data_IF_735072420264
#
_entry.id   IF_735072420264
#
_cell.length_a   1.000
_cell.length_b   1.000
_cell.length_c   1.000
_cell.angle_alpha   90.00
_cell.angle_beta   90.00
_cell.angle_gamma   90.00
#
_symmetry.space_group_name_H-M   'P 1'
#
loop_
_entity.id
_entity.type
_entity.pdbx_description
1 polymer ?
#
# COMPACT_ATOMS: atom_id res chain seq x y z
N UNK A 1 7.32 -13.04 -21.22
CA UNK A 1 6.74 -11.67 -21.28
C UNK A 1 4.84 -12.02 -21.95
N UNK A 2 5.12 -12.83 -23.88
CA UNK A 2 4.46 -13.19 -24.00
C UNK A 2 3.19 -14.18 -23.85
N UNK A 3 3.57 -14.97 -22.78
CA UNK A 3 2.60 -15.59 -22.25
C UNK A 3 1.52 -14.98 -21.10
N UNK A 4 2.23 -14.30 -20.42
CA UNK A 4 1.53 -13.33 -19.53
C UNK A 4 0.87 -11.94 -20.03
N UNK A 5 1.38 -11.56 -21.33
CA UNK A 5 0.40 -10.43 -21.67
C UNK A 5 -1.22 -11.22 -22.56
N UNK A 6 -0.59 -12.42 -23.34
CA UNK A 6 -1.53 -13.89 -23.50
C UNK A 6 -2.30 -14.17 -22.56
N UNK A 7 -1.97 -14.49 -20.86
CA UNK A 7 -2.98 -15.13 -19.95
C UNK A 7 -3.92 -13.64 -19.45
N UNK A 8 -3.35 -12.37 -19.25
CA UNK A 8 -3.90 -11.59 -19.22
C UNK A 8 -4.92 -11.04 -19.98
N UNK A 9 -4.80 -10.95 -21.32
CA UNK A 9 -5.11 -10.60 -22.43
C UNK A 9 -6.57 -11.47 -22.84
N UNK A 10 -6.70 -12.56 -22.17
CA UNK A 10 -7.27 -14.18 -22.54
C UNK A 10 -8.94 -13.47 -20.79
N UNK A 11 -8.23 -12.68 -20.28
CA UNK A 11 -9.18 -12.11 -19.18
C UNK A 11 -9.64 -10.51 -19.32
N UNK A 12 -10.82 -10.39 -20.08
CA UNK A 12 -11.08 -9.35 -19.91
C UNK A 12 -10.96 -8.08 -18.80
N UNK A 13 -11.52 -8.70 -17.79
CA UNK A 13 -11.65 -8.09 -16.55
C UNK A 13 -10.25 -7.75 -16.10
N UNK A 14 -9.34 -8.47 -15.61
CA UNK A 14 -7.43 -8.25 -15.50
C UNK A 14 -6.91 -7.21 -16.60
N UNK A 15 -7.24 -7.43 -18.03
CA UNK A 15 -7.04 -6.51 -19.11
C UNK A 15 -7.08 -4.84 -19.33
N UNK A 16 -8.70 -5.00 -18.20
CA UNK A 16 -8.91 -3.62 -18.44
C UNK A 16 -8.52 -2.98 -17.17
N UNK A 17 -8.18 -3.99 -16.02
CA UNK A 17 -7.84 -3.37 -14.74
C UNK A 17 -6.12 -3.05 -15.29
N UNK A 18 -5.27 -3.64 -16.05
CA UNK A 18 -3.96 -3.48 -16.10
C UNK A 18 -4.10 -2.26 -16.76
N UNK A 19 -4.80 -2.47 -17.82
CA UNK A 19 -4.76 -0.72 -18.90
C UNK A 19 -4.98 0.11 -18.01
N UNK A 20 -6.16 0.09 -16.89
CA UNK A 20 -6.61 1.35 -16.03
C UNK A 20 -5.58 1.80 -15.11
N UNK A 21 -4.77 0.98 -14.67
CA UNK A 21 -3.35 0.98 -13.55
C UNK A 21 -2.31 1.42 -14.60
N UNK A 22 -2.03 0.85 -15.69
CA UNK A 22 -0.90 1.56 -16.82
C UNK A 22 -1.88 2.68 -17.41
N UNK A 23 -2.53 3.03 -17.53
CA UNK A 23 -3.06 4.67 -18.34
C UNK A 23 -3.24 5.64 -16.53
N UNK A 24 -3.14 5.30 -15.51
CA UNK A 24 -3.40 5.85 -14.46
C UNK A 24 -2.58 7.17 -14.69
N UNK A 25 -2.63 8.34 -13.98
CA UNK A 25 -1.51 9.23 -13.92
C UNK A 25 -0.65 9.07 -12.95
N UNK A 26 0.03 8.37 -12.71
CA UNK A 26 1.05 7.66 -11.49
C UNK A 26 1.97 6.65 -12.50
N UNK A 27 1.43 6.02 -13.43
CA UNK A 27 2.00 5.24 -14.38
C UNK A 27 2.36 5.99 -15.48
N UNK A 28 1.66 6.87 -16.27
CA UNK A 28 1.68 8.13 -16.98
C UNK A 28 2.31 7.28 -18.53
N UNK A 29 2.47 6.41 -18.22
CA UNK A 29 1.94 5.27 -19.76
C UNK A 29 0.39 5.65 -20.81
N UNK A 30 0.45 6.03 -21.58
CA UNK A 30 -0.93 6.16 -22.45
C UNK A 30 -0.84 4.86 -23.48
N UNK A 31 -1.07 4.08 -22.93
CA UNK A 31 -1.33 2.65 -23.77
C UNK A 31 -2.61 1.45 -24.09
N UNK A 32 -3.07 1.42 -24.98
CA UNK A 32 -3.91 0.67 -25.06
C UNK A 32 -4.19 -1.15 -25.33
N UNK A 33 -2.75 -1.34 -25.58
CA UNK A 33 -1.78 -2.96 -25.22
C UNK A 33 -1.32 -3.31 -24.25
N UNK A 34 -2.07 -4.16 -23.90
CA UNK A 34 -1.70 -4.78 -22.83
C UNK A 34 -0.20 -5.51 -22.76
N UNK A 35 0.38 -5.80 -24.24
CA UNK A 35 1.69 -6.47 -23.87
C UNK A 35 2.58 -4.86 -23.49
N UNK A 36 2.32 -3.66 -24.11
CA UNK A 36 3.30 -2.72 -23.88
C UNK A 36 3.04 -2.27 -22.61
N UNK A 37 1.47 -2.55 -22.06
CA UNK A 37 1.56 -2.20 -20.09
C UNK A 37 2.39 -2.88 -19.64
N UNK A 38 2.54 -4.46 -20.42
CA UNK A 38 3.50 -5.79 -19.60
C UNK A 38 4.72 -5.14 -19.54
N UNK A 39 5.14 -5.09 -20.85
CA UNK A 39 6.66 -4.25 -20.41
C UNK A 39 7.14 -3.21 -20.08
N UNK A 40 5.99 -2.28 -20.33
CA UNK A 40 6.54 -0.63 -19.11
C UNK A 40 6.49 -1.22 -17.45
N UNK A 41 5.35 -2.08 -17.09
CA UNK A 41 5.00 -2.23 -15.82
C UNK A 41 6.46 -3.35 -15.08
N UNK A 42 6.85 -4.09 -16.57
CA UNK A 42 7.53 -5.35 -15.33
C UNK A 42 7.07 -6.50 -14.73
N UNK A 43 7.73 -7.68 -15.09
CA UNK A 43 7.17 -8.84 -14.32
C UNK A 43 6.92 -8.62 -13.22
N UNK A 44 7.50 -8.66 -12.06
CA UNK A 44 7.18 -8.08 -10.89
C UNK A 44 6.19 -7.29 -10.35
N UNK A 45 5.98 -5.99 -10.77
CA UNK A 45 4.49 -5.32 -10.67
C UNK A 45 3.51 -6.01 -11.59
N UNK A 46 3.22 -6.72 -12.60
CA UNK A 46 2.10 -7.63 -13.04
C UNK A 46 1.70 -8.36 -12.33
N UNK A 47 2.91 -9.38 -11.47
CA UNK A 47 2.66 -10.22 -11.15
C UNK A 47 1.48 -9.81 -8.80
N UNK A 48 2.42 -9.01 -8.71
CA UNK A 48 2.10 -8.18 -7.63
C UNK A 48 0.24 -7.48 -7.60
N UNK A 49 0.48 -6.58 -8.93
CA UNK A 49 -0.88 -5.87 -9.62
C UNK A 49 -2.20 -7.44 -9.69
N UNK A 50 -1.93 -8.56 -10.48
CA UNK A 50 -2.73 -9.61 -10.65
C UNK A 50 -3.14 -10.17 -9.16
N UNK A 51 -2.74 -10.45 -8.00
CA UNK A 51 -2.60 -10.96 -7.15
C UNK A 51 -3.71 -9.97 -5.83
N UNK A 52 -3.32 -9.02 -5.96
CA UNK A 52 -4.30 -7.48 -5.81
C UNK A 52 -4.99 -7.45 -5.89
N UNK A 53 -5.54 -7.57 -7.32
CA UNK A 53 -6.48 -7.34 -8.15
C UNK A 53 -7.38 -8.11 -7.08
N UNK A 54 -7.03 -9.60 -7.60
CA UNK A 54 -8.02 -11.06 -7.40
C UNK A 54 -8.64 -10.45 -6.11
N UNK A 55 -7.61 -9.88 -5.46
CA UNK A 55 -7.97 -9.67 -3.26
C UNK A 55 -8.79 -8.73 -3.89
N UNK A 56 -8.93 -7.32 -4.43
CA UNK A 56 -9.80 -6.71 -4.73
C UNK A 56 -10.82 -6.78 -5.29
N UNK A 57 -10.96 -7.37 -6.16
CA UNK A 57 -12.36 -8.10 -6.78
C UNK A 57 -13.20 -8.41 -5.55
N UNK A 58 -12.46 -9.56 -5.03
CA UNK A 58 -13.44 -10.22 -3.58
C UNK A 58 -14.50 -8.53 -3.15
N UNK A 59 -13.70 -7.37 -3.06
CA UNK A 59 -14.33 -6.58 -2.53
C UNK A 59 -14.93 -5.33 -3.48
N UNK A 60 -15.38 -5.60 -4.32
CA UNK A 60 -15.74 -5.14 -5.65
C UNK A 60 -16.86 -5.22 -5.44
N UNK A 61 -17.86 -4.60 -4.74
CA UNK A 61 -19.36 -4.45 -4.93
C UNK A 61 -19.77 -3.15 -5.00
N UNK A 62 -20.93 -3.53 -5.82
CA UNK A 62 -21.55 -2.21 -6.46
C UNK A 62 -22.32 -0.98 -5.51
N UNK A 63 -21.71 -0.97 -4.75
CA UNK A 63 -22.57 -0.40 -3.47
C UNK A 63 -21.55 0.85 -2.76
N UNK A 64 -20.45 0.81 -3.34
CA UNK A 64 -19.52 1.68 -2.24
C UNK A 64 -19.14 2.37 -3.33
N UNK A 65 -19.20 4.10 -3.36
CA UNK A 65 -18.57 4.81 -4.23
C UNK A 65 -16.97 4.67 -4.68
N UNK A 66 -16.52 4.43 -5.77
CA UNK A 66 -14.86 4.71 -6.18
C UNK A 66 -14.28 5.58 -5.75
N UNK A 67 -14.66 6.61 -5.70
CA UNK A 67 -13.90 8.05 -4.94
C UNK A 67 -13.45 7.91 -3.56
N UNK A 68 -13.70 6.71 -2.86
CA UNK A 68 -13.86 5.88 -1.11
C UNK A 68 -12.39 5.25 -1.24
N UNK A 69 -12.52 4.40 -2.37
CA UNK A 69 -11.61 3.97 -2.32
C UNK A 69 -10.21 3.71 -2.89
N UNK A 70 -10.43 4.67 -4.03
CA UNK A 70 -8.85 5.35 -4.72
C UNK A 70 -8.29 5.89 -3.97
N UNK A 71 -8.41 6.70 -3.22
CA UNK A 71 -7.46 6.90 -2.56
C UNK A 71 -6.65 6.07 -2.08
N UNK A 72 -6.83 4.62 -1.01
CA UNK A 72 -6.40 3.41 -0.41
C UNK A 72 -5.85 3.46 -1.32
N UNK A 73 -6.14 2.85 -2.31
CA UNK A 73 -5.63 1.92 -3.44
C UNK A 73 -4.03 2.87 -3.84
N UNK A 74 -4.87 4.13 -4.39
CA UNK A 74 -3.53 5.08 -4.51
C UNK A 74 -1.88 4.93 -3.48
N UNK A 75 -2.82 5.15 -2.02
CA UNK A 75 -1.65 5.33 -0.89
C UNK A 75 -0.92 3.89 -1.16
N UNK A 76 -1.53 2.69 -1.44
CA UNK A 76 -0.94 0.97 -1.51
C UNK A 76 -0.07 1.55 -3.03
N UNK A 77 -0.21 1.46 -3.89
CA UNK A 77 0.75 1.43 -4.45
C UNK A 77 1.59 2.04 -4.64
N UNK A 78 1.63 3.61 -4.60
CA UNK A 78 2.95 4.35 -3.87
C UNK A 78 3.66 4.11 -2.77
N UNK A 79 3.34 3.40 -2.05
CA UNK A 79 3.98 2.29 -0.79
C UNK A 79 4.90 1.61 -1.49
N UNK A 80 3.81 0.73 -2.54
CA UNK A 80 4.75 -0.34 -3.13
C UNK A 80 6.06 0.02 -3.91
N UNK A 81 5.86 0.70 -4.50
CA UNK A 81 6.56 1.84 -5.52
C UNK A 81 8.17 2.35 -4.69
N UNK A 82 7.68 3.13 -3.44
CA UNK A 82 8.71 3.54 -2.23
C UNK A 82 9.38 2.59 -1.87
N UNK A 83 8.93 1.46 -1.56
CA UNK A 83 9.34 0.30 -0.82
C UNK A 83 10.38 -0.05 -1.88
N UNK A 84 9.97 -0.67 -3.50
CA UNK A 84 11.03 -0.76 -4.45
C UNK A 84 12.01 0.22 -4.43
N UNK A 85 11.70 1.57 -4.24
CA UNK A 85 12.60 2.54 -4.83
C UNK A 85 13.89 2.15 -3.59
N UNK A 86 13.42 2.48 -2.00
CA UNK A 86 14.20 1.88 -0.95
C UNK A 86 14.90 1.17 -0.91
N UNK A 87 14.94 -0.48 -1.51
CA UNK A 87 15.97 -1.43 -1.63
C UNK A 87 16.76 -0.74 -2.53
N UNK A 88 16.47 0.01 -3.89
CA UNK A 88 17.33 0.43 -5.11
C UNK A 88 18.15 1.19 -4.70
N UNK A 89 18.28 2.32 -3.71
CA UNK A 89 18.71 3.05 -2.63
C UNK A 89 19.65 2.39 -1.79
N UNK A 90 19.61 1.30 -1.58
CA UNK A 90 20.24 0.27 -0.48
C UNK A 90 21.36 -0.67 -0.91
N UNK A 91 21.01 -0.27 -2.71
CA UNK A 91 22.28 -1.22 -3.25
C UNK A 91 21.79 -2.43 -3.27
N UNK A 92 20.31 -3.03 -2.65
CA UNK A 92 20.24 -4.67 -2.32
C UNK A 92 18.69 -5.16 -3.15
N UNK A 93 19.09 -6.04 -3.78
CA UNK A 93 18.24 -6.68 -4.39
C UNK A 93 16.48 -7.13 -3.75
N UNK A 94 15.96 -6.13 -4.00
CA UNK A 94 14.07 -6.80 -3.05
C UNK A 94 13.88 -7.81 -3.18
N UNK A 95 13.66 -8.72 -2.15
CA UNK A 95 13.11 -9.48 -1.94
C UNK A 95 11.69 -9.56 -2.71
N UNK A 96 11.09 -10.74 -2.73
CA UNK A 96 9.94 -10.70 -4.24
C UNK A 96 8.92 -10.32 -3.88
N UNK A 97 8.82 -10.45 -2.32
CA UNK A 97 7.44 -10.55 -1.68
C UNK A 97 7.87 -8.46 -1.36
N UNK A 98 8.36 -7.80 -1.02
CA UNK A 98 8.27 -6.87 -0.94
C UNK A 98 7.38 -5.66 -1.41
N UNK A 99 7.56 -5.40 -2.62
CA UNK A 99 6.56 -4.80 -2.97
C UNK A 99 5.41 -4.88 -2.75
N UNK A 100 4.77 -6.38 -2.74
CA UNK A 100 3.73 -6.83 -2.68
C UNK A 100 3.14 -6.51 -1.23
N UNK A 101 4.35 -6.71 -0.49
CA UNK A 101 3.87 -5.99 1.45
C UNK A 101 3.19 -4.53 1.40
N UNK A 102 4.40 -3.57 0.37
CA UNK A 102 3.52 -2.34 0.98
C UNK A 102 2.33 -2.10 -0.03
N UNK A 103 2.26 -2.88 -0.90
CA UNK A 103 0.75 -2.76 -1.49
C UNK A 103 -0.61 -3.54 -0.76
N UNK A 104 -0.55 -4.68 0.29
CA UNK A 104 -1.23 -4.95 0.99
C UNK A 104 -1.13 -4.55 2.13
N UNK A 105 -0.69 -3.06 2.95
CA UNK A 105 -0.86 -2.51 4.03
C UNK A 105 -2.41 -2.43 4.28
N UNK A 106 -2.74 -1.84 3.59
CA UNK A 106 -4.17 -1.10 3.18
C UNK A 106 -5.31 -1.96 3.05
N UNK A 107 -5.27 -3.04 3.23
CA UNK A 107 -6.11 -4.09 2.89
C UNK A 107 -7.21 -4.70 4.07
N UNK A 108 -6.91 -3.72 5.32
CA UNK A 108 -7.47 -4.13 6.42
C UNK A 108 -8.76 -2.90 6.32
N UNK A 109 -7.76 -1.61 5.99
CA UNK A 109 -8.50 -0.58 5.53
C UNK A 109 -9.90 -0.71 4.57
N UNK A 110 -9.57 -1.26 3.85
CA UNK A 110 -10.46 -1.75 2.64
C UNK A 110 -11.41 -2.80 2.74
N UNK A 111 -10.95 -3.59 3.83
CA UNK A 111 -12.00 -4.84 3.98
C UNK A 111 -13.29 -3.48 5.29
N UNK A 112 -12.57 -3.09 6.39
CA UNK A 112 -13.38 -2.23 7.23
C UNK A 112 -14.52 -1.19 6.67
N UNK A 113 -13.84 -0.13 5.63
CA UNK A 113 -14.63 0.34 4.64
C UNK A 113 -15.59 -0.10 3.94
N UNK A 114 -15.11 -1.52 3.47
CA UNK A 114 -16.46 -2.07 2.36
C UNK A 114 -17.44 -2.74 3.72
N UNK A 115 -17.13 -3.21 4.47
CA UNK A 115 -18.18 -3.63 5.51
C UNK A 115 -18.90 -2.58 6.41
N UNK A 116 -18.44 -1.79 6.96
CA UNK A 116 -18.98 -0.44 7.85
C UNK A 116 -19.03 0.54 6.96
N UNK A 117 -18.78 1.18 5.63
CA UNK A 117 -19.02 2.21 5.07
C UNK A 117 -19.19 3.22 6.07
N UNK A 118 -20.64 3.80 5.79
CA UNK A 118 -20.41 5.28 6.87
C UNK A 118 -19.32 5.47 8.23
N UNK A 119 -19.86 4.59 8.62
CA UNK A 119 -18.93 4.23 10.52
C UNK A 119 -17.60 4.40 9.85
N UNK A 120 -16.67 3.59 9.22
CA UNK A 120 -15.39 4.17 8.75
C UNK A 120 -15.18 5.16 8.44
N UNK A 121 -15.97 5.37 7.38
CA UNK A 121 -15.67 7.00 6.95
C UNK A 121 -16.16 8.08 7.95
N UNK A 122 -16.55 8.10 8.54
CA UNK A 122 -16.69 9.32 9.92
C UNK A 122 -15.65 8.81 10.12
N UNK A 123 -14.93 7.58 11.19
CA UNK A 123 -13.29 7.43 11.31
C UNK A 123 -11.99 8.55 10.85
N UNK A 124 -12.59 8.32 9.85
CA UNK A 124 -11.76 8.63 8.36
C UNK A 124 -11.48 10.24 8.74
N UNK A 125 -12.44 10.86 8.83
CA UNK A 125 -13.48 12.48 8.95
C UNK A 125 -12.68 12.80 10.27
N UNK A 126 -12.79 12.16 11.51
CA UNK A 126 -12.51 12.19 12.72
C UNK A 126 -11.09 12.76 12.79
N UNK A 127 -10.80 11.25 12.57
CA UNK A 127 -8.82 11.72 12.67
C UNK A 127 -8.11 12.84 12.30
N UNK A 128 -8.77 13.04 10.88
CA UNK A 128 -8.11 14.39 9.84
C UNK A 128 -8.84 15.01 10.52
N UNK A 129 -9.57 15.82 11.34
CA UNK A 129 -9.84 17.20 12.21
C UNK A 129 -9.10 17.01 13.57
N UNK A 130 -9.03 16.05 14.12
CA UNK A 130 -8.61 16.11 15.63
C UNK A 130 -7.13 16.12 15.16
N UNK A 131 -6.42 15.84 13.71
CA UNK A 131 -5.21 16.13 13.93
C UNK A 131 -4.87 17.96 13.37
N UNK A 132 -5.86 17.93 12.21
CA UNK A 132 -5.69 19.78 12.25
C UNK A 132 -5.85 19.78 13.70
N UNK A 133 -6.01 20.14 14.77
CA UNK A 133 -6.73 20.47 15.96
C UNK A 133 -5.23 20.32 17.38
N UNK A 134 -3.93 19.45 16.22
CA UNK A 134 -2.82 18.73 17.03
C UNK A 134 -3.27 17.57 18.21
N UNK A 135 -4.27 17.01 18.00
CA UNK A 135 -4.30 15.83 18.80
C UNK A 135 -3.48 14.67 18.32
N UNK A 136 -3.19 13.96 19.37
CA UNK A 136 -2.02 12.77 19.27
C UNK A 136 -2.94 11.43 18.68
N UNK A 137 -4.29 11.30 18.10
CA UNK A 137 -5.15 10.40 18.49
C UNK A 137 -4.92 9.71 16.74
N UNK A 138 -4.61 8.54 16.71
CA UNK A 138 -4.50 7.83 15.37
C UNK A 138 -5.55 6.82 14.66
N UNK A 139 -5.59 6.84 14.21
CA UNK A 139 -6.84 6.06 13.09
C UNK A 139 -7.11 4.77 13.95
N UNK A 140 -5.72 4.18 14.84
CA UNK A 140 -6.28 2.54 15.39
C UNK A 140 -6.48 3.03 16.89
N UNK A 141 -6.58 4.42 17.36
CA UNK A 141 -7.00 4.88 18.44
C UNK A 141 -8.94 4.93 18.25
N UNK A 142 -9.31 5.37 17.14
CA UNK A 142 -10.73 5.40 16.77
C UNK A 142 -11.05 3.97 16.70
N UNK A 143 -10.25 3.08 15.51
CA UNK A 143 -10.77 1.73 15.26
C UNK A 143 -11.10 0.87 16.11
N UNK A 144 -9.86 0.68 17.69
CA UNK A 144 -9.90 -0.16 18.52
C UNK A 144 -11.47 0.41 19.35
N UNK A 145 -11.61 1.91 19.33
CA UNK A 145 -12.76 2.20 19.77
C UNK A 145 -14.17 1.60 19.35
N UNK A 146 -14.27 1.71 18.22
CA UNK A 146 -15.06 1.61 17.51
C UNK A 146 -15.52 0.16 16.84
N UNK A 147 -14.29 -0.74 16.87
CA UNK A 147 -14.71 -2.27 16.27
C UNK A 147 -13.81 -3.35 17.24
N UNK A 148 -12.96 -2.59 18.45
CA UNK A 148 -12.15 -3.57 19.16
C UNK A 148 -10.65 -4.28 18.63
N UNK A 149 -10.73 -3.74 17.05
CA UNK A 149 -9.56 -4.12 16.47
C UNK A 149 -8.90 -3.46 15.35
N UNK A 150 -7.48 -3.06 14.64
CA UNK A 150 -7.63 -1.60 13.84
C UNK A 150 -7.07 -2.63 12.65
N UNK A 151 -7.02 -1.81 11.84
CA UNK A 151 -7.29 -2.28 10.20
C UNK A 151 -5.70 -3.47 10.04
N UNK A 152 -4.68 -2.83 11.23
CA UNK A 152 -3.38 -3.59 11.05
C UNK A 152 -3.74 -5.27 11.37
N UNK A 153 -4.61 -5.36 12.23
CA UNK A 153 -4.79 -6.40 12.58
C UNK A 153 -5.76 -7.27 11.75
N UNK A 154 -6.77 -6.58 11.53
CA UNK A 154 -7.52 -7.05 10.37
C UNK A 154 -7.20 -7.59 9.16
N UNK A 155 -6.20 -6.96 8.83
CA UNK A 155 -5.59 -6.92 7.48
C UNK A 155 -4.48 -8.30 7.78
N UNK A 156 -3.85 -8.35 8.32
CA UNK A 156 -2.79 -9.06 8.63
C UNK A 156 -3.91 -10.59 9.04
N UNK A 157 -4.47 -10.62 9.89
CA UNK A 157 -5.74 -12.20 9.83
C UNK A 157 -6.43 -12.24 8.64
N UNK A 158 -6.88 -11.54 7.93
CA UNK A 158 -7.24 -12.00 6.28
C UNK A 158 -6.07 -12.24 5.37
N UNK A 159 -4.79 -11.52 5.31
CA UNK A 159 -3.83 -11.95 4.93
C UNK A 159 -3.53 -13.49 5.16
N UNK A 160 -2.91 -13.55 6.58
CA UNK A 160 -2.93 -15.23 7.34
C UNK A 160 -3.77 -16.04 6.85
N UNK A 161 -5.23 -16.27 6.85
CA UNK A 161 -6.07 -16.48 6.05
C UNK A 161 -6.17 -17.29 4.83
N UNK A 162 -5.86 -15.78 3.96
CA UNK A 162 -5.64 -16.43 2.70
C UNK A 162 -4.08 -16.63 2.60
N UNK A 163 -3.51 -17.45 3.18
CA UNK A 163 -2.14 -18.36 3.14
C UNK A 163 -0.85 -17.43 2.46
N UNK A 164 -1.35 -16.46 2.48
CA UNK A 164 -0.24 -14.87 2.13
C UNK A 164 1.11 -15.37 3.02
N UNK A 165 2.35 -14.98 2.22
CA UNK A 165 3.57 -15.23 3.01
C UNK A 165 3.42 -14.48 4.00
N UNK A 166 4.19 -15.13 5.27
CA UNK A 166 3.95 -13.89 6.36
C UNK A 166 5.31 -12.83 6.32
N UNK A 167 6.08 -12.81 5.58
CA UNK A 167 6.86 -11.62 5.43
C UNK A 167 5.45 -10.58 5.13
N UNK A 168 4.72 -10.63 4.34
CA UNK A 168 3.66 -9.78 3.85
C UNK A 168 2.83 -9.55 4.95
N UNK A 169 2.00 -10.80 5.65
CA UNK A 169 1.01 -10.72 7.06
C UNK A 169 1.85 -9.85 7.90
N UNK A 170 3.13 -9.80 8.18
CA UNK A 170 4.04 -9.19 9.38
C UNK A 170 4.39 -7.77 9.04
N UNK A 171 4.13 -7.65 7.71
CA UNK A 171 4.16 -5.87 7.21
C UNK A 171 2.75 -5.44 7.32
N UNK A 172 1.72 -5.91 6.80
CA UNK A 172 0.37 -5.81 7.16
C UNK A 172 -0.04 -5.40 9.13
N UNK A 173 0.58 -6.81 9.99
CA UNK A 173 0.01 -5.96 11.25
C UNK A 173 1.29 -5.40 11.92
N UNK A 174 2.48 -5.22 11.61
CA UNK A 174 3.04 -4.28 12.25
C UNK A 174 3.77 -2.72 11.69
N UNK A 175 3.25 -2.71 10.27
CA UNK A 175 3.88 -1.57 9.73
C UNK A 175 4.06 0.03 10.14
N UNK A 176 2.81 0.06 11.48
CA UNK A 176 2.94 1.32 12.37
C UNK A 176 3.73 0.94 13.48
N UNK A 177 4.88 -0.07 13.49
CA UNK A 177 5.34 -0.57 14.90
C UNK A 177 6.75 -1.22 14.87
N UNK A 178 7.58 -0.95 13.40
CA UNK A 178 8.67 -1.94 12.92
C UNK A 178 9.64 -2.28 13.98
N UNK A 179 9.75 -1.29 14.98
CA UNK A 179 10.34 -2.28 16.17
C UNK A 179 10.40 -2.92 17.37
N UNK A 180 8.40 -3.31 17.38
CA UNK A 180 8.04 -4.39 18.18
C UNK A 180 8.94 -5.31 18.43
N UNK A 181 9.14 -6.07 19.89
CA UNK A 181 9.49 -7.08 19.84
C UNK A 181 8.57 -8.30 19.13
N UNK A 182 7.78 -8.46 18.34
CA UNK A 182 7.56 -10.03 17.82
C UNK A 182 7.94 -9.55 16.58
N UNK A 183 8.53 -8.85 15.61
CA UNK A 183 8.93 -8.50 14.61
C UNK A 183 9.94 -9.26 14.13
N UNK A 184 9.70 -10.32 13.39
CA UNK A 184 11.32 -10.45 12.84
C UNK A 184 12.46 -10.31 11.77
N UNK A 185 11.36 -9.13 10.36
CA UNK A 185 11.54 -8.75 9.33
C UNK A 185 12.12 -7.33 9.67
N UNK A 186 12.65 -6.56 10.52
CA UNK A 186 12.48 -5.27 10.85
C UNK A 186 13.41 -4.36 9.91
N UNK A 187 13.95 -5.19 8.74
CA UNK A 187 14.48 -4.24 7.60
C UNK A 187 13.14 -3.63 6.78
N UNK A 188 12.23 -4.89 6.09
CA UNK A 188 11.34 -4.68 5.48
C UNK A 188 10.39 -3.65 6.17
N UNK A 189 10.32 -3.51 7.52
CA UNK A 189 9.06 -3.34 8.36
C UNK A 189 9.45 -1.80 8.34
N UNK A 190 10.67 -1.62 8.55
CA UNK A 190 11.47 -0.43 8.50
C UNK A 190 10.70 0.48 7.32
N UNK A 191 11.22 0.12 5.99
CA UNK A 191 10.68 -0.13 4.74
C UNK A 191 9.53 0.08 4.29
N UNK A 192 8.89 -0.48 4.95
CA UNK A 192 6.95 -0.03 4.91
C UNK A 192 6.68 0.93 5.23
N UNK A 193 7.14 0.69 6.84
CA UNK A 193 6.72 2.01 7.73
C UNK A 193 7.02 3.49 7.36
N UNK A 194 8.52 3.85 6.64
CA UNK A 194 8.50 4.76 5.85
C UNK A 194 7.62 5.03 4.40
N UNK A 195 7.61 3.95 3.76
CA UNK A 195 6.84 4.24 2.37
C UNK A 195 5.53 4.99 2.89
N UNK A 196 4.83 3.99 3.77
CA UNK A 196 3.44 4.48 4.03
C UNK A 196 3.27 5.96 4.29
N UNK A 197 4.13 6.71 5.28
CA UNK A 197 4.52 7.75 5.90
C UNK A 197 4.54 8.88 4.67
N UNK A 198 5.30 8.68 3.92
CA UNK A 198 5.43 9.21 2.25
C UNK A 198 4.41 9.34 1.26
N UNK A 199 3.95 7.76 1.21
CA UNK A 199 2.68 7.60 0.30
C UNK A 199 1.62 8.65 1.28
N UNK A 200 1.39 8.44 2.21
CA UNK A 200 0.20 8.97 2.93
C UNK A 200 0.28 10.84 2.46
N UNK A 201 1.32 11.57 2.63
CA UNK A 201 1.79 12.56 2.35
C UNK A 201 1.12 13.48 0.85
N UNK A 202 1.39 12.38 0.25
CA UNK A 202 0.96 12.42 -1.17
C UNK A 202 -0.58 12.63 -1.30
N UNK A 203 -1.11 11.66 -0.86
CA UNK A 203 -2.70 11.68 -0.95
C UNK A 203 -3.54 12.35 0.10
N UNK A 204 -2.73 13.34 0.76
CA UNK A 204 -3.52 14.09 2.14
C UNK A 204 -4.32 13.88 2.95
N UNK A 205 -3.95 12.48 3.22
CA UNK A 205 -4.17 11.43 4.24
C UNK A 205 -3.59 11.67 5.52
N UNK A 206 -3.52 12.63 6.10
CA UNK A 206 -2.89 13.20 6.97
C UNK A 206 -2.21 12.44 8.37
N UNK A 207 -0.99 11.75 7.66
CA UNK A 207 0.27 11.40 8.39
C UNK A 207 1.18 11.80 9.37
N UNK A 208 0.55 12.36 10.40
CA UNK A 208 1.25 11.85 11.38
C UNK A 208 1.56 10.44 11.94
N UNK A 209 2.08 9.74 10.81
CA UNK A 209 2.87 8.23 11.29
C UNK A 209 3.79 8.80 12.14
N UNK A 210 4.08 7.64 12.79
CA UNK A 210 4.98 7.59 13.93
C UNK A 210 6.34 8.06 13.34
N UNK A 211 7.37 8.34 14.56
CA UNK A 211 9.02 8.58 14.32
C UNK A 211 9.72 7.85 13.24
N UNK A 212 9.59 8.48 11.93
CA UNK A 212 10.48 7.65 11.05
C UNK A 212 11.87 7.90 11.18
N UNK A 213 12.37 8.69 11.89
CA UNK A 213 13.64 8.70 12.24
C UNK A 213 14.27 7.77 13.04
N UNK A 214 13.62 6.81 13.77
CA UNK A 214 14.61 5.22 14.22
C UNK A 214 14.74 4.37 12.94
N UNK A 215 13.74 4.54 11.82
CA UNK A 215 14.07 3.75 10.85
C UNK A 215 14.99 4.03 9.99
N UNK A 216 14.81 5.44 9.90
CA UNK A 216 16.01 5.99 9.18
C UNK A 216 17.26 5.34 9.13
N UNK A 217 17.74 5.72 10.88
CA UNK A 217 18.79 5.38 11.84
C UNK A 217 19.16 4.22 11.25
N UNK A 218 18.16 3.34 11.34
CA UNK A 218 18.54 1.64 11.66
C UNK A 218 18.26 1.16 9.98
N UNK A 219 18.06 1.58 8.64
CA UNK A 219 18.26 1.68 7.81
C UNK A 219 19.86 2.05 6.80
N UNK A 220 20.63 2.84 8.25
CA UNK A 220 21.57 3.93 7.56
C UNK A 220 21.50 4.48 6.60
N UNK A 221 19.96 5.23 6.18
CA UNK A 221 19.69 6.18 5.24
C UNK A 221 19.60 7.99 5.46
N UNK A 222 20.31 8.40 4.82
CA UNK A 222 20.01 9.86 4.74
C UNK A 222 18.68 10.29 4.23
N UNK A 223 17.86 11.08 5.34
CA UNK A 223 16.55 11.18 5.23
C UNK A 223 16.62 12.38 4.03
N UNK A 224 17.48 13.80 3.99
CA UNK A 224 17.37 14.46 3.09
C UNK A 224 17.61 14.08 1.64
N UNK A 225 18.47 12.80 1.44
CA UNK A 225 18.72 11.80 0.41
C UNK A 225 17.50 11.00 -0.37
N UNK A 226 16.94 10.87 0.61
CA UNK A 226 15.73 9.92 0.23
C UNK A 226 14.73 10.77 0.10
N UNK A 227 14.11 11.75 0.95
CA UNK A 227 13.28 12.88 0.33
C UNK A 227 13.47 13.38 -0.96
N UNK A 228 14.60 14.12 -1.61
CA UNK A 228 15.01 13.77 -2.84
C UNK A 228 14.53 13.17 -3.93
N UNK A 229 14.98 12.05 -3.46
CA UNK A 229 14.83 10.76 -4.16
C UNK A 229 13.13 10.59 -4.84
N UNK A 230 12.80 10.25 -3.69
CA UNK A 230 10.52 10.14 -3.59
C UNK A 230 10.34 11.09 -4.12
N UNK A 231 11.10 12.50 -3.80
CA UNK A 231 9.97 13.79 -5.06
C UNK A 231 10.28 13.36 -6.48
N UNK A 232 11.16 12.84 -6.92
CA UNK A 232 11.40 12.78 -8.63
C UNK A 232 10.64 11.20 -8.93
N UNK A 233 10.29 10.43 -8.03
CA UNK A 233 9.45 9.51 -8.14
C UNK A 233 7.88 9.71 -8.00
N UNK A 234 7.43 10.68 -7.37
CA UNK A 234 6.08 11.20 -7.04
C UNK A 234 5.05 12.09 -7.69
N UNK A 235 6.71 12.91 -8.49
CA UNK A 235 5.86 14.00 -9.25
C UNK A 235 5.45 13.32 -10.99
N UNK A 236 5.50 12.01 -11.36
CA UNK A 236 4.71 11.47 -12.60
C UNK A 236 3.86 10.55 -12.11
#
# INVERSE_FOLDING_TARGET
MQDIADAIGSDPSMAAKLLRVANSTYYGVKTNSIKQAVTYLGMKNIRDLVLSTSIFDMFNTKDVPERIFQPLWQQSFTCSKIVSATYKMLGKSAPAYASLAGLLINIGSIFLLKRFDKRYMNIIQEVKQLNREKSEVTIENLEIEAFGSTHSQVGGYLLNWWEIPYPIVEAAIYHHNPFNKNVINKELLSIVHIAEHYSAKVIYLDSRVNDVEECFKYLCIEKSKFERKIDELIIY
#
